data_IF_045483832919
#
_entry.id   IF_045483832919
#
_cell.length_a   1.000
_cell.length_b   1.000
_cell.length_c   1.000
_cell.angle_alpha   90.00
_cell.angle_beta   90.00
_cell.angle_gamma   90.00
#
_symmetry.space_group_name_H-M   'P 1'
#
loop_
_entity.id
_entity.type
_entity.pdbx_description
1 polymer ?
#
# COMPACT_ATOMS: atom_id res chain seq x y z
N UNK A 1 -12.29 13.83 -2.09
CA UNK A 1 -11.37 13.10 -1.01
C UNK A 1 -10.85 12.17 -1.53
N UNK A 2 -11.44 10.67 -2.05
CA UNK A 2 -10.26 10.05 -3.16
C UNK A 2 -9.13 10.31 -3.97
N UNK A 3 -9.81 11.44 -4.79
CA UNK A 3 -8.53 11.63 -5.57
C UNK A 3 -7.55 12.72 -4.52
N UNK A 4 -7.77 13.43 -3.73
CA UNK A 4 -7.00 13.94 -2.62
C UNK A 4 -6.08 12.58 -2.33
N UNK A 5 -6.73 11.60 -1.50
CA UNK A 5 -6.20 10.70 -1.20
C UNK A 5 -5.15 10.03 -1.86
N UNK A 6 -5.46 9.82 -3.50
CA UNK A 6 -4.56 9.38 -4.56
C UNK A 6 -3.39 10.32 -4.77
N UNK A 7 -3.73 11.57 -4.81
CA UNK A 7 -2.83 12.85 -5.01
C UNK A 7 -1.72 12.94 -3.64
N UNK A 8 -2.02 12.34 -2.69
CA UNK A 8 -0.82 12.89 -1.55
C UNK A 8 -0.14 11.07 -1.48
N UNK A 9 -0.76 10.25 -2.13
CA UNK A 9 0.37 8.76 -2.13
C UNK A 9 1.03 8.90 -3.72
N UNK A 10 0.62 9.79 -4.56
CA UNK A 10 1.43 10.04 -5.67
C UNK A 10 2.14 11.21 -5.09
N UNK A 11 2.52 12.58 -4.35
CA UNK A 11 2.97 13.16 -3.79
C UNK A 11 3.94 12.78 -2.65
N UNK A 12 3.84 11.78 -2.13
CA UNK A 12 4.74 11.38 -0.76
C UNK A 12 4.86 10.10 -1.34
N UNK A 13 6.05 9.42 -2.11
CA UNK A 13 5.91 8.04 -2.61
C UNK A 13 6.70 7.56 -1.18
N UNK A 14 7.56 8.19 -0.59
CA UNK A 14 8.18 7.41 0.62
C UNK A 14 7.28 7.64 1.69
N UNK A 15 6.03 7.30 2.08
CA UNK A 15 5.21 6.89 2.59
C UNK A 15 5.29 5.68 3.62
N UNK A 16 5.69 5.85 5.11
CA UNK A 16 6.14 4.23 5.48
C UNK A 16 5.30 3.54 6.41
N UNK A 17 4.45 4.73 6.66
CA UNK A 17 3.57 4.75 7.85
C UNK A 17 2.21 4.98 7.59
N UNK A 18 0.91 4.57 7.48
CA UNK A 18 -0.22 4.96 7.51
C UNK A 18 -1.52 4.57 8.84
N UNK A 19 -1.79 5.20 9.70
CA UNK A 19 -2.53 5.30 11.05
C UNK A 19 -4.32 5.78 10.30
N UNK A 20 -5.18 5.12 11.36
CA UNK A 20 -6.36 5.88 11.26
C UNK A 20 -6.57 6.94 12.68
N UNK A 21 -7.03 7.63 12.37
CA UNK A 21 -6.94 8.72 13.72
C UNK A 21 -8.42 9.67 13.80
N UNK A 22 -8.56 9.62 15.35
CA UNK A 22 -10.22 9.96 15.39
C UNK A 22 -9.96 11.65 15.47
N UNK A 23 -10.90 12.14 14.83
CA UNK A 23 -11.01 13.66 14.42
C UNK A 23 -10.63 14.22 15.88
N UNK A 24 -10.79 14.03 17.08
CA UNK A 24 -10.36 14.94 18.31
C UNK A 24 -8.96 14.72 18.76
N UNK A 25 -8.26 13.91 17.68
CA UNK A 25 -7.05 13.89 17.75
C UNK A 25 -6.12 14.28 16.80
N UNK A 26 -6.57 15.15 15.73
CA UNK A 26 -6.12 15.84 15.02
C UNK A 26 -5.38 17.24 15.24
N UNK A 27 -6.07 18.00 16.35
CA UNK A 27 -6.30 19.05 16.73
C UNK A 27 -4.78 18.99 17.43
N UNK A 28 -4.57 17.30 18.45
CA UNK A 28 -3.57 17.59 19.10
C UNK A 28 -2.01 17.52 18.18
N UNK A 29 -2.55 16.90 16.70
CA UNK A 29 -0.95 16.51 16.21
C UNK A 29 -0.63 17.90 15.21
N UNK A 30 -1.71 18.61 15.23
CA UNK A 30 -1.55 20.02 14.36
C UNK A 30 -0.67 21.06 15.73
N UNK A 31 -1.20 21.25 16.95
CA UNK A 31 -0.57 21.83 17.67
C UNK A 31 0.42 21.43 18.32
N UNK A 32 1.19 20.15 17.84
CA UNK A 32 3.08 19.90 17.66
C UNK A 32 3.90 20.45 16.76
N UNK A 33 3.01 21.28 15.85
CA UNK A 33 3.09 21.96 14.18
C UNK A 33 3.08 23.36 14.40
N UNK A 34 4.68 23.95 13.76
CA UNK A 34 5.19 25.26 13.52
C UNK A 34 5.05 25.77 11.85
N UNK A 35 4.93 23.87 11.21
CA UNK A 35 4.88 24.72 10.16
C UNK A 35 4.27 23.17 9.33
N UNK A 36 2.66 23.51 9.79
CA UNK A 36 1.77 22.87 9.06
C UNK A 36 1.45 23.47 7.36
N UNK A 37 1.42 22.57 6.30
CA UNK A 37 0.91 23.12 5.51
C UNK A 37 -0.65 22.47 5.73
N UNK A 38 -1.39 23.56 5.62
CA UNK A 38 -2.86 23.39 5.67
C UNK A 38 -3.67 22.66 4.55
N UNK A 39 -3.53 21.50 4.65
CA UNK A 39 -4.03 20.49 3.76
C UNK A 39 -5.35 19.97 3.63
N UNK A 40 -6.51 20.79 3.80
CA UNK A 40 -7.48 20.29 3.59
C UNK A 40 -8.72 19.67 4.56
N UNK A 41 -10.30 20.26 4.75
CA UNK A 41 -10.88 19.78 5.58
C UNK A 41 -11.10 18.61 6.60
N UNK A 42 -9.63 18.71 7.20
CA UNK A 42 -9.72 17.80 8.37
C UNK A 42 -9.62 16.08 8.40
N UNK A 43 -9.34 15.95 6.73
CA UNK A 43 -9.59 14.73 6.21
C UNK A 43 -8.76 13.46 6.61
N UNK A 44 -7.25 14.22 6.45
CA UNK A 44 -6.02 13.58 6.38
C UNK A 44 -4.95 14.57 7.06
N UNK A 45 -3.77 13.71 7.47
CA UNK A 45 -2.74 14.42 8.03
C UNK A 45 -1.59 13.74 7.64
N UNK A 46 -0.15 14.31 7.02
CA UNK A 46 1.14 14.13 6.81
C UNK A 46 2.11 14.68 7.57
N UNK A 47 3.16 13.85 7.60
CA UNK A 47 3.81 14.65 8.53
C UNK A 47 5.28 13.31 8.76
N UNK A 48 6.49 13.86 8.15
CA UNK A 48 7.73 12.69 8.35
C UNK A 48 7.45 11.95 7.52
N UNK A 49 6.74 11.55 6.25
CA UNK A 49 6.19 10.27 5.88
C UNK A 49 5.47 9.10 6.54
N UNK A 50 4.58 10.05 7.28
CA UNK A 50 3.42 9.17 8.23
C UNK A 50 2.15 10.03 7.24
N UNK A 51 1.10 9.00 6.89
CA UNK A 51 -0.21 9.02 7.02
C UNK A 51 -1.34 8.71 7.73
N UNK A 52 -1.92 10.30 8.39
CA UNK A 52 -3.22 9.93 8.51
C UNK A 52 -4.78 9.84 7.97
N UNK A 53 -5.27 9.09 8.88
CA UNK A 53 -6.56 8.98 7.67
C UNK A 53 -7.74 9.57 8.86
N UNK A 54 -8.65 10.17 8.85
CA UNK A 54 -9.69 10.42 9.88
C UNK A 54 -10.66 9.56 9.59
N UNK A 55 -10.31 8.71 10.95
CA UNK A 55 -11.95 7.65 11.30
C UNK A 55 -13.15 7.91 10.40
N UNK A 56 -13.89 9.12 10.13
CA UNK A 56 -14.89 10.14 10.07
C UNK A 56 -15.23 9.43 8.29
N UNK A 57 -14.02 9.37 7.64
CA UNK A 57 -13.44 9.88 5.69
C UNK A 57 -13.27 8.22 5.41
N UNK A 58 -13.05 7.13 6.57
CA UNK A 58 -12.49 5.68 6.00
C UNK A 58 -13.54 4.82 5.57
N UNK A 59 -14.60 4.81 5.93
CA UNK A 59 -16.20 4.13 5.14
C UNK A 59 -16.29 4.23 4.15
N UNK A 60 -16.64 5.61 3.46
CA UNK A 60 -16.14 6.66 2.47
C UNK A 60 -15.39 6.05 1.42
N UNK A 61 -14.73 6.59 1.87
CA UNK A 61 -13.02 6.60 1.16
C UNK A 61 -13.17 5.58 0.64
N UNK A 62 -13.38 3.77 1.38
CA UNK A 62 -13.05 2.44 1.33
C UNK A 62 -13.93 1.96 0.18
N UNK A 63 -15.40 2.69 0.54
CA UNK A 63 -16.57 2.06 -0.55
C UNK A 63 -16.21 2.73 -2.54
N UNK A 64 -15.70 4.37 -2.09
CA UNK A 64 -15.16 4.47 -3.87
C UNK A 64 -13.42 3.95 -3.82
N UNK A 65 -12.69 3.76 -3.00
CA UNK A 65 -11.86 3.10 -3.07
C UNK A 65 -12.14 1.70 -4.14
N UNK A 66 -12.40 1.04 -3.55
CA UNK A 66 -13.16 -0.86 -4.10
C UNK A 66 -13.53 -0.46 -5.34
N UNK A 67 -15.08 -0.04 -5.08
CA UNK A 67 -15.70 0.47 -6.35
C UNK A 67 -14.63 0.77 -7.95
N UNK A 68 -14.17 1.89 -7.69
CA UNK A 68 -12.65 2.12 -8.63
C UNK A 68 -11.97 1.02 -9.33
N UNK A 69 -11.19 -0.05 -7.42
CA UNK A 69 -10.66 -0.92 -8.15
C UNK A 69 -11.51 -2.03 -9.06
N UNK A 70 -12.35 -2.53 -8.43
CA UNK A 70 -13.46 -3.26 -8.97
C UNK A 70 -13.95 -3.05 -10.54
N UNK A 71 -14.27 -1.83 -10.72
CA UNK A 71 -14.44 -1.81 -12.32
C UNK A 71 -12.97 -1.55 -13.18
N UNK A 72 -12.13 -1.01 -12.55
CA UNK A 72 -10.64 -1.05 -13.14
C UNK A 72 -10.38 -2.69 -13.54
N UNK A 73 -10.27 -3.89 -12.60
CA UNK A 73 -9.98 -5.16 -12.78
C UNK A 73 -11.04 -5.82 -13.69
N UNK A 74 -12.37 -5.11 -13.83
CA UNK A 74 -13.08 -6.04 -14.64
C UNK A 74 -12.82 -5.72 -16.18
N UNK A 75 -12.04 -3.88 -16.07
CA UNK A 75 -11.63 -3.39 -17.53
C UNK A 75 -10.77 -4.90 -17.88
N UNK A 76 -9.76 -5.05 -16.92
CA UNK A 76 -8.47 -5.56 -17.16
C UNK A 76 -8.75 -6.73 -17.81
N UNK A 77 -9.47 -7.48 -17.08
CA UNK A 77 -9.84 -9.11 -17.63
C UNK A 77 -10.78 -8.62 -18.68
N UNK A 78 -11.29 -7.82 -19.23
CA UNK A 78 -11.67 -8.27 -20.53
C UNK A 78 -10.97 -7.86 -21.67
N UNK A 79 -9.82 -7.20 -21.56
CA UNK A 79 -9.27 -6.86 -22.63
C UNK A 79 -8.23 -7.74 -23.18
N UNK A 80 -8.35 -9.42 -22.25
CA UNK A 80 -8.12 -10.45 -22.81
C UNK A 80 -6.51 -10.24 -23.00
N UNK A 81 -5.86 -11.14 -23.80
CA UNK A 81 -4.35 -10.60 -25.16
C UNK A 81 -4.30 -9.99 -25.44
N UNK A 82 -4.98 -8.96 -25.97
CA UNK A 82 -5.26 -7.92 -27.18
C UNK A 82 -4.26 -6.38 -26.72
N UNK A 83 -3.75 -6.36 -27.63
CA UNK A 83 -3.29 -4.85 -27.18
C UNK A 83 -2.08 -5.13 -26.11
N UNK A 84 -0.73 -5.02 -26.29
CA UNK A 84 0.48 -4.75 -25.11
C UNK A 84 0.00 -3.70 -24.21
N UNK A 85 0.38 -2.85 -25.49
CA UNK A 85 0.05 -1.58 -24.72
C UNK A 85 -1.33 -0.80 -23.91
N UNK A 86 -2.21 -1.06 -24.23
CA UNK A 86 -3.22 -0.72 -23.54
C UNK A 86 -3.26 -1.74 -22.16
N UNK A 87 -3.07 -3.02 -22.67
CA UNK A 87 -2.77 -3.65 -21.24
C UNK A 87 -2.12 -3.36 -20.11
N UNK A 88 -0.31 -2.87 -20.67
CA UNK A 88 0.20 -2.13 -19.44
C UNK A 88 -0.53 -1.03 -18.99
N UNK A 89 -0.83 -0.46 -19.72
CA UNK A 89 -1.59 1.07 -19.42
C UNK A 89 -2.87 0.52 -18.38
N UNK A 90 -3.50 -0.66 -18.25
CA UNK A 90 -4.46 -0.63 -17.79
C UNK A 90 -4.24 -1.64 -16.18
N UNK A 91 -3.36 -2.20 -16.59
CA UNK A 91 -2.07 -3.01 -15.45
C UNK A 91 -1.59 -1.66 -14.57
N UNK A 92 -1.40 -0.53 -14.98
CA UNK A 92 -0.51 0.31 -13.88
C UNK A 92 -1.96 0.84 -13.32
N UNK A 93 -3.08 1.60 -14.31
CA UNK A 93 -4.10 1.89 -13.45
C UNK A 93 -5.12 0.89 -12.36
N UNK A 94 -4.84 -0.75 -12.40
CA UNK A 94 -5.14 -1.38 -11.22
C UNK A 94 -4.44 -1.41 -10.59
N UNK A 95 -2.86 -1.10 -10.54
CA UNK A 95 -1.97 -1.25 -9.61
C UNK A 95 -1.86 0.32 -8.44
N UNK A 96 -2.66 1.29 -8.84
CA UNK A 96 -2.87 2.26 -8.34
C UNK A 96 -3.95 2.19 -7.73
N UNK A 97 -5.42 1.72 -8.20
CA UNK A 97 -6.64 1.49 -7.42
C UNK A 97 -6.42 0.21 -6.36
N UNK A 98 -5.18 -0.62 -6.74
CA UNK A 98 -5.27 -1.75 -5.36
C UNK A 98 -4.46 -0.96 -4.23
N UNK A 99 -3.60 -0.52 -4.50
CA UNK A 99 -2.78 0.03 -3.40
C UNK A 99 -3.28 1.08 -2.37
N UNK A 100 -3.99 1.79 -2.96
CA UNK A 100 -5.61 2.68 -2.70
C UNK A 100 -6.40 1.89 -1.62
N UNK A 101 -6.88 0.97 -2.58
CA UNK A 101 -7.68 -0.10 -1.87
C UNK A 101 -6.93 -1.07 -0.60
N UNK A 102 -6.22 -1.42 -0.60
CA UNK A 102 -5.23 -2.22 0.31
C UNK A 102 -4.86 -1.17 1.44
N UNK A 103 -4.00 0.26 1.38
CA UNK A 103 -4.19 0.63 2.72
C UNK A 103 -5.21 1.32 3.12
N UNK A 104 -6.47 0.88 2.82
CA UNK A 104 -8.24 0.79 3.83
C UNK A 104 -8.43 -0.35 3.86
N UNK A 105 -8.28 -1.45 3.37
CA UNK A 105 -8.43 -2.84 3.67
C UNK A 105 -6.98 -4.00 3.44
N UNK A 106 -6.06 -4.09 4.24
CA UNK A 106 -5.34 -4.71 4.33
C UNK A 106 -5.33 -6.44 3.58
N UNK A 107 -6.49 -6.98 4.06
CA UNK A 107 -7.13 -8.09 3.82
C UNK A 107 -8.29 -8.18 2.10
N UNK A 108 -8.28 -6.98 1.63
CA UNK A 108 -8.37 -7.55 0.50
C UNK A 108 -7.76 -8.47 -0.48
N UNK A 109 -7.93 -9.85 -0.07
CA UNK A 109 -7.40 -11.04 -1.45
C UNK A 109 -7.13 -10.52 -2.95
N UNK A 110 -8.65 -10.32 -3.45
CA UNK A 110 -8.79 -9.87 -4.63
C UNK A 110 -7.09 -9.20 -5.17
N UNK A 111 -7.47 -7.78 -4.55
CA UNK A 111 -6.47 -6.56 -4.62
C UNK A 111 -4.97 -7.32 -4.43
N UNK A 112 -4.19 -8.15 -3.65
CA UNK A 112 -3.48 -8.23 -4.15
C UNK A 112 -3.06 -9.64 -4.77
N UNK A 113 -3.91 -10.69 -4.89
CA UNK A 113 -4.47 -11.42 -6.56
C UNK A 113 -4.28 -10.62 -7.63
N UNK A 114 -4.94 -9.51 -7.92
CA UNK A 114 -4.74 -8.89 -9.23
C UNK A 114 -3.32 -8.31 -9.77
N UNK A 115 -2.58 -7.93 -7.94
CA UNK A 115 -1.28 -7.44 -8.31
C UNK A 115 0.11 -8.27 -9.10
N UNK A 116 -0.49 -9.63 -8.04
CA UNK A 116 0.37 -10.96 -8.83
C UNK A 116 -0.16 -11.18 -10.15
N UNK A 117 -1.31 -11.13 -10.14
CA UNK A 117 -1.52 -11.06 -11.84
C UNK A 117 -0.66 -10.12 -13.06
N UNK A 118 -0.96 -9.33 -12.46
CA UNK A 118 0.12 -8.05 -13.27
C UNK A 118 1.42 -8.37 -13.58
N UNK A 119 2.30 -8.55 -12.77
CA UNK A 119 3.19 -8.92 -12.10
C UNK A 119 3.62 -9.75 -12.95
N UNK A 120 2.90 -11.13 -12.75
CA UNK A 120 3.62 -12.02 -13.66
C UNK A 120 3.76 -12.13 -14.97
N UNK A 121 2.61 -11.54 -15.17
CA UNK A 121 3.08 -11.04 -16.67
C UNK A 121 3.97 -9.62 -17.35
N UNK A 122 4.96 -8.98 -16.65
CA UNK A 122 5.80 -7.84 -16.70
C UNK A 122 7.22 -8.20 -15.94
N UNK A 123 8.31 -8.25 -16.29
CA UNK A 123 9.76 -8.61 -16.00
C UNK A 123 9.93 -7.29 -15.36
N UNK A 124 9.80 -6.27 -15.06
CA UNK A 124 10.47 -5.34 -14.65
C UNK A 124 10.72 -5.45 -12.95
N UNK A 125 12.01 -5.54 -12.64
CA UNK A 125 12.62 -5.62 -11.61
C UNK A 125 12.29 -4.76 -10.43
N UNK A 126 12.10 -2.76 -10.95
CA UNK A 126 11.49 -2.15 -10.16
C UNK A 126 10.08 -2.13 -9.52
N UNK A 127 9.29 -2.94 -10.65
CA UNK A 127 7.76 -3.12 -9.53
C UNK A 127 7.95 -4.23 -8.23
N UNK A 128 8.98 -4.94 -8.51
CA UNK A 128 8.95 -5.82 -7.45
C UNK A 128 9.29 -5.04 -5.99
N UNK A 129 10.26 -3.77 -6.17
CA UNK A 129 10.46 -3.38 -5.38
C UNK A 129 9.19 -2.59 -4.60
N UNK A 130 8.80 -1.69 -5.50
CA UNK A 130 7.36 -1.14 -4.91
C UNK A 130 6.61 -2.30 -4.29
N UNK A 131 6.29 -3.28 -4.81
CA UNK A 131 5.42 -4.63 -3.62
C UNK A 131 6.19 -4.69 -2.63
N UNK A 132 7.81 -4.76 -2.84
CA UNK A 132 8.55 -4.84 -1.46
C UNK A 132 7.95 -3.84 -0.44
N UNK A 133 7.83 -2.66 -1.07
CA UNK A 133 7.93 -1.36 0.00
C UNK A 133 6.09 -1.55 0.62
N UNK A 134 5.49 -1.62 -0.46
CA UNK A 134 4.26 -1.71 0.10
C UNK A 134 3.76 -2.91 0.56
N UNK A 135 4.05 -3.92 0.83
CA UNK A 135 3.77 -4.99 1.91
C UNK A 135 4.59 -4.32 3.39
N UNK A 136 5.53 -3.72 3.64
CA UNK A 136 6.19 -3.20 4.76
C UNK A 136 4.61 -2.10 5.00
N UNK A 137 4.59 -1.64 4.08
CA UNK A 137 3.71 0.32 4.61
C UNK A 137 2.68 -0.11 5.33
N UNK A 138 1.86 -1.73 4.39
CA UNK A 138 0.72 -2.38 5.14
C UNK A 138 1.10 -3.33 6.62
N UNK A 139 2.32 -3.70 6.50
CA UNK A 139 2.44 -4.45 7.72
C UNK A 139 2.66 -3.46 9.09
N UNK A 140 3.22 -2.60 8.52
CA UNK A 140 3.47 -1.40 9.57
C UNK A 140 2.37 -0.89 10.59
N UNK A 141 0.79 -0.71 10.24
CA UNK A 141 -0.34 -0.70 11.10
C UNK A 141 -1.37 -1.84 11.10
N UNK A 142 -0.99 -2.91 9.98
CA UNK A 142 -1.82 -4.57 10.21
C UNK A 142 -0.40 -5.41 10.18
N UNK A 143 0.05 -5.58 11.34
CA UNK A 143 1.57 -6.29 11.58
C UNK A 143 1.06 -7.90 11.33
N UNK A 144 -0.31 -8.41 11.49
CA UNK A 144 -0.92 -9.85 11.84
C UNK A 144 -1.91 -10.10 10.02
N UNK A 145 -1.43 -9.00 9.26
CA UNK A 145 -2.43 -9.22 7.68
C UNK A 145 -1.64 -10.59 7.19
N UNK A 146 -2.53 -11.48 7.03
CA UNK A 146 -2.29 -13.13 6.55
C UNK A 146 -1.63 -12.39 5.08
N UNK A 147 -2.73 -11.53 4.32
CA UNK A 147 -2.84 -11.40 3.48
C UNK A 147 -1.13 -10.66 2.60
N UNK A 148 -0.89 -9.36 3.49
CA UNK A 148 0.09 -8.93 3.22
C UNK A 148 1.84 -9.84 3.52
N UNK A 149 1.86 -10.85 4.42
CA UNK A 149 2.59 -11.24 4.26
C UNK A 149 3.14 -12.54 3.34
N UNK A 150 1.87 -13.03 2.72
CA UNK A 150 1.61 -13.72 2.02
C UNK A 150 2.33 -13.16 0.77
N UNK A 151 1.73 -11.90 0.29
CA UNK A 151 2.42 -11.34 -0.75
C UNK A 151 3.61 -11.25 -0.08
N UNK A 152 3.86 -10.80 0.74
CA UNK A 152 5.46 -10.11 1.04
C UNK A 152 6.84 -11.01 0.19
N UNK A 153 6.50 -12.14 1.26
CA UNK A 153 7.13 -13.80 0.71
C UNK A 153 7.33 -14.36 -0.82
N UNK A 154 5.84 -13.93 -1.81
CA UNK A 154 5.72 -14.03 -2.84
C UNK A 154 6.49 -13.39 -3.49
N UNK A 155 6.92 -11.74 -2.95
CA UNK A 155 7.71 -10.86 -3.93
C UNK A 155 9.08 -11.24 -3.70
N UNK A 156 9.72 -11.02 -2.48
CA UNK A 156 11.21 -11.70 -2.08
C UNK A 156 11.62 -13.37 -2.79
N UNK A 157 10.42 -13.78 -3.08
CA UNK A 157 10.73 -15.28 -3.68
C UNK A 157 11.44 -14.71 -5.33
N UNK A 158 10.37 -13.88 -5.68
CA UNK A 158 11.00 -13.23 -7.30
C UNK A 158 11.69 -12.15 -7.02
N UNK A 159 12.05 -11.69 -6.04
CA UNK A 159 13.28 -10.80 -6.28
C UNK A 159 14.58 -11.18 -5.81
N UNK A 160 14.74 -12.95 -5.16
CA UNK A 160 15.98 -13.38 -4.73
C UNK A 160 16.00 -14.19 -6.12
N UNK A 161 15.74 -14.13 -7.48
CA UNK A 161 16.26 -14.54 -8.53
C UNK A 161 17.49 -13.58 -8.89
N UNK A 162 17.92 -12.65 -8.46
CA UNK A 162 18.84 -11.81 -8.70
C UNK A 162 19.91 -11.70 -7.42
N UNK A 163 20.71 -12.39 -7.76
CA UNK A 163 21.63 -12.74 -6.05
C UNK A 163 22.49 -11.04 -5.65
N UNK A 164 22.30 -10.58 -6.33
CA UNK A 164 23.03 -9.02 -5.65
C UNK A 164 22.71 -8.12 -5.10
N UNK A 165 21.14 -8.65 -4.86
CA UNK A 165 19.83 -7.60 -3.93
C UNK A 165 19.59 -8.54 -2.74
N UNK A 166 19.66 -10.37 -3.00
CA UNK A 166 19.60 -11.03 -2.08
C UNK A 166 19.69 -10.24 -0.25
N UNK A 167 21.20 -9.92 -0.22
CA UNK A 167 22.09 -9.91 1.10
C UNK A 167 21.01 -8.13 1.27
N UNK A 168 20.67 -7.33 0.85
CA UNK A 168 20.07 -6.00 1.63
C UNK A 168 18.85 -6.86 1.55
N UNK A 169 18.04 -7.39 0.90
CA UNK A 169 16.43 -8.43 1.16
C UNK A 169 16.43 -8.31 2.59
N UNK A 170 17.62 -9.34 2.82
CA UNK A 170 17.72 -10.13 4.26
C UNK A 170 17.56 -9.28 5.46
N UNK A 171 18.73 -8.41 4.90
CA UNK A 171 18.44 -7.17 6.76
C UNK A 171 17.63 -6.55 6.08
N UNK A 172 16.74 -6.39 5.10
CA UNK A 172 15.91 -5.76 5.51
C UNK A 172 14.18 -6.27 6.37
N UNK A 173 14.09 -7.49 5.40
CA UNK A 173 13.89 -8.81 6.39
C UNK A 173 13.70 -8.61 7.81
N UNK A 174 15.05 -8.41 8.16
CA UNK A 174 15.62 -8.62 9.44
C UNK A 174 15.08 -7.56 10.35
N UNK A 175 15.26 -6.57 9.75
CA UNK A 175 15.44 -5.14 10.49
C UNK A 175 13.55 -5.19 10.22
N UNK A 176 13.09 -5.87 9.48
CA UNK A 176 11.10 -5.48 9.80
C UNK A 176 10.49 -6.36 10.80
N UNK A 177 10.90 -7.87 10.64
CA UNK A 177 10.41 -8.82 11.67
C UNK A 177 10.70 -8.49 13.23
N UNK A 178 11.49 -7.79 13.47
CA UNK A 178 12.44 -7.22 14.83
C UNK A 178 11.03 -6.09 15.09
N UNK A 179 11.18 -5.45 14.45
CA UNK A 179 10.40 -4.25 14.85
C UNK A 179 8.90 -4.18 14.65
N UNK A 180 8.53 -5.61 13.98
CA UNK A 180 6.56 -6.30 13.91
C UNK A 180 6.67 -7.33 15.16
N UNK A 181 7.74 -7.85 15.36
CA UNK A 181 8.08 -8.64 16.80
C UNK A 181 7.57 -7.86 18.55
N UNK A 182 8.57 -6.60 18.38
CA UNK A 182 8.38 -5.61 19.64
C UNK A 182 7.10 -4.94 19.29
N UNK A 183 6.39 -4.67 18.23
CA UNK A 183 5.10 -4.34 18.26
C UNK A 183 3.65 -4.98 18.61
N UNK A 184 4.06 -6.12 18.21
CA UNK A 184 2.96 -6.89 18.04
C UNK A 184 3.48 -8.37 18.82
N UNK A 185 3.25 -8.41 20.26
CA UNK A 185 3.47 -9.84 20.83
C UNK A 185 2.72 -11.27 20.42
N UNK A 186 3.38 -12.11 20.45
CA UNK A 186 2.88 -13.06 20.15
C UNK A 186 2.59 -13.21 18.10
N UNK A 187 3.65 -12.53 17.70
CA UNK A 187 3.38 -12.80 16.33
C UNK A 187 3.68 -13.80 15.39
N UNK A 188 2.92 -14.41 15.66
CA UNK A 188 3.24 -16.25 14.25
C UNK A 188 3.70 -16.01 13.20
N UNK A 189 3.27 -14.51 12.53
CA UNK A 189 3.39 -14.55 11.16
C UNK A 189 5.01 -13.86 10.86
N UNK A 190 5.32 -12.81 11.65
CA UNK A 190 6.68 -12.65 11.45
C UNK A 190 7.52 -12.87 12.47
#
# INVERSE_FOLDING_TARGET
MLNQFKYILDSDPLINEVGFIHPSQFATLEKDSSDALDGGDGSFWIRDHKLGISSEVVLRLYKAAREQFMNAIAEYKKLGDLSLPSAEALGIVVMKCSKTLLLLNSDFGTAWNSRKLILSNKKQASMFTEEHRLSALVLSYSTKSEQAWSHRRWVIKNMARNLTTLQEILREESDLVEKIAERSKMNYRA
#
